data_IF_532416941929
#
_entry.id   IF_532416941929
#
_cell.length_a   1.000
_cell.length_b   1.000
_cell.length_c   1.000
_cell.angle_alpha   90.00
_cell.angle_beta   90.00
_cell.angle_gamma   90.00
#
_symmetry.space_group_name_H-M   'P 1'
#
loop_
_entity.id
_entity.type
_entity.pdbx_description
1 polymer ?
#
# COMPACT_ATOMS: atom_id res chain seq x y z
N UNK A 1 -20.71 -29.65 -4.38
CA UNK A 1 -21.06 -28.48 -3.54
C UNK A 1 -20.62 -27.71 -4.06
N UNK A 2 -21.37 -26.85 -4.94
CA UNK A 2 -20.12 -25.42 -5.57
C UNK A 2 -21.09 -24.21 -4.97
N UNK A 3 -20.18 -23.61 -3.95
CA UNK A 3 -20.80 -22.43 -3.56
C UNK A 3 -20.12 -21.27 -4.36
N UNK A 4 -20.63 -20.53 -5.65
CA UNK A 4 -21.15 -19.73 -6.35
C UNK A 4 -21.65 -18.22 -5.35
N UNK A 5 -21.37 -17.20 -5.87
CA UNK A 5 -21.88 -16.44 -5.07
C UNK A 5 -21.74 -15.21 -3.62
N UNK A 6 -21.20 -14.25 -3.89
CA UNK A 6 -21.11 -13.32 -2.57
C UNK A 6 -19.94 -12.35 -2.70
N UNK A 7 -19.46 -11.69 -4.01
CA UNK A 7 -18.42 -10.64 -4.15
C UNK A 7 -19.56 -9.23 -3.44
N UNK A 8 -18.96 -9.02 -2.35
CA UNK A 8 -19.25 -7.02 -2.48
C UNK A 8 -18.24 -6.49 -3.29
N UNK A 9 -18.40 -5.92 -4.21
CA UNK A 9 -17.65 -5.13 -4.61
C UNK A 9 -17.48 -3.70 -4.10
N UNK A 10 -16.66 -3.33 -3.25
CA UNK A 10 -16.67 -2.19 -2.55
C UNK A 10 -14.92 -1.74 -2.29
N UNK A 11 -14.45 -1.09 -3.43
CA UNK A 11 -13.56 0.51 -3.85
C UNK A 11 -14.24 1.00 -2.76
N UNK A 12 -13.30 2.25 -2.39
CA UNK A 12 -11.92 2.51 -2.57
C UNK A 12 -11.33 3.30 -1.35
N UNK A 13 -10.26 3.43 -1.45
CA UNK A 13 -9.48 4.36 -0.31
C UNK A 13 -8.12 4.50 -1.64
N UNK A 14 -8.83 5.58 -1.89
CA UNK A 14 -8.16 6.76 -3.47
C UNK A 14 -6.55 6.82 -2.25
N UNK A 15 -5.29 6.50 -2.46
CA UNK A 15 -4.05 6.24 -2.31
C UNK A 15 -2.78 5.74 -2.50
N UNK A 16 -2.86 5.92 -3.78
CA UNK A 16 -1.33 5.55 -4.94
C UNK A 16 -0.20 4.82 -3.95
N UNK A 17 -0.47 4.14 -4.64
CA UNK A 17 1.16 2.60 -4.07
C UNK A 17 0.79 1.40 -3.58
N UNK A 18 -0.51 0.91 -4.45
CA UNK A 18 -0.51 -0.95 -4.09
C UNK A 18 -0.34 -2.10 -4.19
N UNK A 19 0.83 -1.68 -3.01
CA UNK A 19 2.04 -3.08 -3.41
C UNK A 19 1.94 -4.26 -2.09
N UNK A 20 0.59 -4.29 -1.48
CA UNK A 20 -0.18 -4.91 -0.27
C UNK A 20 -1.63 -4.95 -0.70
N UNK A 21 -2.00 -5.45 0.23
CA UNK A 21 -3.85 -5.81 0.27
C UNK A 21 -4.47 -6.12 1.14
N UNK A 22 -5.23 -5.60 2.14
CA UNK A 22 -6.02 -6.13 3.28
C UNK A 22 -7.05 -7.20 2.74
N UNK A 23 -7.20 -8.52 3.42
CA UNK A 23 -7.61 -9.75 3.32
C UNK A 23 -8.52 -10.01 4.54
N UNK A 24 -9.30 -10.66 4.55
CA UNK A 24 -10.25 -11.22 5.34
C UNK A 24 -9.83 -12.74 5.57
N UNK A 25 -9.73 -13.56 6.41
CA UNK A 25 -9.48 -15.14 6.12
C UNK A 25 -10.53 -15.47 7.67
N UNK A 26 -11.91 -15.81 7.35
CA UNK A 26 -12.26 -16.01 7.99
C UNK A 26 -12.76 -14.63 9.13
N UNK A 27 -12.74 -15.12 10.18
CA UNK A 27 -12.63 -13.52 11.36
C UNK A 27 -11.43 -12.23 11.48
N UNK A 28 -10.52 -13.14 11.25
CA UNK A 28 -8.69 -12.36 11.11
C UNK A 28 -9.15 -11.74 9.79
N UNK A 29 -8.65 -10.55 9.80
CA UNK A 29 -8.08 -9.49 8.91
C UNK A 29 -6.64 -9.33 8.96
N UNK A 30 -5.75 -10.24 7.65
CA UNK A 30 -4.63 -10.14 7.34
C UNK A 30 -4.27 -8.86 5.93
N UNK A 31 -3.22 -8.34 6.12
CA UNK A 31 -2.27 -8.04 5.13
C UNK A 31 -1.29 -8.49 4.04
N UNK A 32 -1.11 -8.71 2.98
CA UNK A 32 -0.79 -9.71 1.84
C UNK A 32 0.22 -8.78 0.85
N UNK A 33 1.27 -9.70 0.49
CA UNK A 33 2.10 -8.67 -0.02
C UNK A 33 1.90 -9.26 -1.69
N UNK A 34 1.45 -8.51 -1.84
CA UNK A 34 0.97 -8.62 -4.01
C UNK A 34 2.57 -9.36 -4.85
N UNK A 35 3.53 -8.97 -3.92
CA UNK A 35 5.07 -9.45 -5.29
C UNK A 35 5.39 -10.32 -4.48
N UNK A 36 5.21 -11.19 -3.35
CA UNK A 36 5.56 -12.56 -2.82
C UNK A 36 4.80 -13.23 -2.40
N UNK A 37 3.18 -12.58 -1.80
CA UNK A 37 2.63 -13.29 -0.93
C UNK A 37 2.54 -13.18 0.31
N UNK A 38 3.52 -12.82 1.21
CA UNK A 38 4.09 -12.61 2.41
C UNK A 38 2.56 -12.17 3.33
N UNK A 39 2.02 -12.52 4.52
CA UNK A 39 1.25 -12.23 5.20
C UNK A 39 1.30 -11.92 6.53
N UNK A 40 1.08 -10.82 6.29
CA UNK A 40 0.71 -10.18 8.32
C UNK A 40 0.00 -9.43 8.71
N UNK A 41 -0.56 -9.64 10.29
CA UNK A 41 -1.74 -9.27 10.84
C UNK A 41 -1.74 -7.44 10.94
N UNK A 42 -0.42 -6.97 10.63
CA UNK A 42 -0.57 -5.42 10.88
C UNK A 42 -0.27 -5.16 9.70
N UNK A 43 -0.71 -3.76 9.20
CA UNK A 43 -0.55 -3.18 7.89
C UNK A 43 0.70 -2.59 7.80
N UNK A 44 1.31 -2.03 8.97
CA UNK A 44 2.59 -1.61 9.23
C UNK A 44 3.86 -2.64 8.78
N UNK A 45 3.81 -3.75 9.61
CA UNK A 45 4.93 -4.97 8.85
C UNK A 45 4.81 -5.54 7.81
N UNK A 46 3.49 -5.04 7.11
CA UNK A 46 3.50 -5.25 5.38
C UNK A 46 4.05 -4.42 4.64
N UNK A 47 3.88 -3.02 5.15
CA UNK A 47 4.58 -1.71 4.70
C UNK A 47 6.00 -1.97 4.71
N UNK A 48 6.01 -2.33 5.91
CA UNK A 48 8.03 -2.04 6.07
C UNK A 48 8.84 -3.34 4.95
N UNK A 49 7.71 -4.53 4.87
CA UNK A 49 8.55 -5.20 4.17
C UNK A 49 8.25 -4.80 2.73
N UNK A 50 7.47 -4.23 1.90
CA UNK A 50 7.59 -3.72 0.57
C UNK A 50 8.86 -3.51 0.45
N UNK A 51 9.66 -2.42 1.35
CA UNK A 51 11.27 -2.15 1.34
C UNK A 51 11.98 -2.87 0.95
N UNK A 52 11.79 -4.00 1.24
CA UNK A 52 12.76 -5.32 0.66
C UNK A 52 13.07 -4.99 -0.82
N UNK A 53 11.56 -5.28 -1.46
CA UNK A 53 11.69 -5.79 -2.83
C UNK A 53 12.29 -4.93 -3.75
N UNK A 54 12.98 -4.82 -4.63
CA UNK A 54 13.98 -3.97 -5.52
C UNK A 54 12.74 -3.00 -6.15
N UNK A 55 13.54 -1.42 -6.41
CA UNK A 55 12.24 -0.84 -7.38
C UNK A 55 10.92 -0.29 -6.69
N UNK A 56 10.67 -1.14 -5.78
CA UNK A 56 9.24 -0.70 -4.68
C UNK A 56 9.62 0.19 -3.71
N UNK A 57 8.94 1.34 -4.18
CA UNK A 57 8.37 2.63 -3.58
C UNK A 57 7.11 3.06 -3.13
N UNK A 58 6.78 2.78 -2.14
CA UNK A 58 5.13 3.24 -2.13
C UNK A 58 4.76 4.17 -1.81
N UNK A 59 5.57 5.24 -1.57
CA UNK A 59 5.12 6.51 -1.38
C UNK A 59 5.67 7.43 -2.44
N UNK A 60 4.19 7.42 -3.46
CA UNK A 60 5.07 8.63 -4.82
C UNK A 60 4.38 9.71 -3.90
N UNK A 61 4.86 10.91 -4.98
CA UNK A 61 4.32 12.32 -5.03
C UNK A 61 3.94 12.43 -6.07
N UNK A 62 2.27 12.65 -6.46
CA UNK A 62 1.42 13.00 -7.18
C UNK A 62 1.84 14.40 -8.09
N UNK A 63 2.44 15.38 -7.62
CA UNK A 63 2.93 16.90 -8.29
C UNK A 63 4.08 16.61 -9.02
N UNK A 64 5.10 15.61 -8.53
CA UNK A 64 6.07 15.74 -9.59
C UNK A 64 6.56 14.10 -9.66
N UNK A 65 5.61 13.21 -9.41
CA UNK A 65 6.41 11.24 -10.16
C UNK A 65 7.18 11.11 -8.96
N UNK A 66 8.33 12.08 -8.02
CA UNK A 66 8.82 10.75 -7.30
C UNK A 66 8.54 10.11 -6.45
N UNK A 67 9.52 8.54 -6.42
CA UNK A 67 8.68 8.15 -5.25
C UNK A 67 9.65 7.94 -4.04
N UNK A 68 9.25 7.56 -3.06
CA UNK A 68 9.96 7.22 -1.42
C UNK A 68 9.79 6.29 -1.44
N UNK A 69 10.60 5.85 0.06
CA UNK A 69 10.71 4.37 0.64
C UNK A 69 9.74 5.08 1.99
N UNK A 70 9.78 6.03 2.24
CA UNK A 70 8.98 6.55 3.73
C UNK A 70 8.24 7.57 3.55
N UNK A 71 6.69 7.14 4.56
CA UNK A 71 5.84 8.37 4.16
C UNK A 71 6.35 9.82 5.21
N UNK A 72 7.37 9.74 6.01
CA UNK A 72 7.96 11.11 6.93
C UNK A 72 8.83 11.92 5.54
N UNK A 73 9.76 11.23 4.48
CA UNK A 73 10.28 11.95 3.28
C UNK A 73 8.90 12.21 2.29
N UNK A 74 8.34 11.21 2.17
CA UNK A 74 7.46 12.20 1.32
C UNK A 74 6.86 13.28 1.64
N UNK A 75 6.41 13.42 2.67
CA UNK A 75 5.86 14.51 3.68
C UNK A 75 6.34 15.51 3.37
N UNK A 76 8.31 15.65 3.98
CA UNK A 76 8.82 16.73 3.91
C UNK A 76 9.07 16.69 2.41
N UNK A 77 9.08 16.45 1.34
CA UNK A 77 9.17 16.51 0.13
C UNK A 77 7.83 17.47 -0.46
N UNK A 78 6.64 16.73 -0.21
CA UNK A 78 5.13 17.99 -0.65
C UNK A 78 5.24 19.30 0.15
N UNK A 79 6.06 19.13 1.20
CA UNK A 79 6.33 20.56 1.58
C UNK A 79 6.99 21.63 1.09
N UNK A 80 8.19 20.57 0.09
CA UNK A 80 9.23 21.56 -0.50
C UNK A 80 8.26 21.88 -1.95
N UNK A 81 7.57 21.27 -2.41
CA UNK A 81 6.45 21.87 -3.40
C UNK A 81 6.04 23.19 -3.11
N UNK A 82 5.74 23.72 -1.95
CA UNK A 82 4.76 24.51 -1.22
C UNK A 82 5.70 25.94 -1.60
N UNK A 83 6.76 25.73 -1.42
CA UNK A 83 7.96 26.45 -1.41
C UNK A 83 8.92 27.00 -2.79
N UNK A 84 8.63 26.55 -3.91
CA UNK A 84 8.94 27.23 -4.91
C UNK A 84 7.58 26.65 -5.79
N UNK A 85 6.85 27.93 -6.31
CA UNK A 85 6.16 28.36 -7.22
C UNK A 85 6.54 29.98 -7.34
#
# INVERSE_FOLDING_TARGET
MLFSLGFPPQTVAAGVGLVWSAKTWGNTRLHFCQLCGHHSTNENDVARHVRIHPGVKPYNCEECGRSFCQKAHLTRHRISHRKIS
#
